data_IF_535372844952
#
_entry.id   IF_535372844952
#
_cell.length_a   1.000
_cell.length_b   1.000
_cell.length_c   1.000
_cell.angle_alpha   90.00
_cell.angle_beta   90.00
_cell.angle_gamma   90.00
#
_symmetry.space_group_name_H-M   'P 1'
#
loop_
_entity.id
_entity.type
_entity.pdbx_description
1 polymer ?
#
# COMPACT_ATOMS: atom_id res chain seq x y z
N UNK A 1 10.01 5.50 -25.89
CA UNK A 1 9.09 6.30 -24.90
C UNK A 1 9.02 5.49 -23.49
N UNK A 2 9.41 5.87 -22.66
CA UNK A 2 9.56 5.05 -21.12
C UNK A 2 8.59 3.89 -20.86
N UNK A 3 9.08 2.94 -20.95
CA UNK A 3 8.43 1.82 -20.71
C UNK A 3 8.60 2.12 -18.69
N UNK A 4 7.29 3.36 -18.80
CA UNK A 4 6.81 3.23 -17.07
C UNK A 4 5.91 1.90 -16.78
N UNK A 5 6.83 1.07 -16.19
CA UNK A 5 5.94 -0.15 -14.93
C UNK A 5 4.85 0.46 -14.89
N UNK A 6 3.84 1.10 -14.84
CA UNK A 6 2.70 1.15 -14.49
C UNK A 6 2.38 -0.71 -14.16
N UNK A 7 2.86 -0.57 -12.82
CA UNK A 7 2.24 -2.30 -12.12
C UNK A 7 0.66 -1.85 -12.05
N UNK A 8 0.21 -2.57 -12.48
CA UNK A 8 -1.49 -2.06 -12.33
C UNK A 8 -1.94 -2.57 -10.90
N UNK A 9 -2.87 -1.45 -10.95
CA UNK A 9 -3.41 -1.26 -9.21
C UNK A 9 -3.68 -2.67 -9.13
N UNK A 10 -3.47 -3.27 -8.31
CA UNK A 10 -3.65 -4.68 -7.59
C UNK A 10 -5.45 -4.60 -7.15
N UNK A 11 -5.70 -3.60 -6.79
CA UNK A 11 -6.84 -3.13 -6.43
C UNK A 11 -7.17 -2.14 -6.60
N UNK A 12 -8.61 -1.56 -6.80
CA UNK A 12 -9.64 -0.73 -7.04
C UNK A 12 -10.64 -0.31 -5.96
N UNK A 13 -10.34 0.67 -4.75
CA UNK A 13 -11.10 0.54 -3.65
C UNK A 13 -12.00 2.04 -3.09
N UNK A 14 -13.05 1.65 -3.24
CA UNK A 14 -14.01 3.89 -2.72
C UNK A 14 -13.03 4.84 -3.97
N UNK A 15 -12.48 4.45 -4.76
CA UNK A 15 -12.13 5.74 -5.72
C UNK A 15 -10.34 5.72 -5.29
N UNK A 16 -9.80 4.75 -4.72
CA UNK A 16 -8.26 4.91 -4.94
C UNK A 16 -7.90 3.30 -5.10
N UNK A 17 -6.53 3.70 -5.49
CA UNK A 17 -5.28 2.34 -6.39
C UNK A 17 -4.68 2.02 -4.95
N UNK A 18 -4.93 0.66 -5.02
CA UNK A 18 -3.91 -0.04 -4.14
C UNK A 18 -3.55 -0.36 -5.02
N UNK A 19 -1.82 -0.52 -4.51
CA UNK A 19 -0.87 -1.07 -5.12
C UNK A 19 -0.08 -1.99 -4.04
N UNK A 20 0.59 -3.00 -3.90
CA UNK A 20 1.15 -3.73 -2.88
C UNK A 20 2.46 -4.90 -3.59
N UNK A 21 3.38 -4.56 -2.88
CA UNK A 21 4.87 -5.48 -3.36
C UNK A 21 4.95 -6.22 -1.97
N UNK A 22 4.57 -8.00 -1.90
CA UNK A 22 5.13 -8.62 -1.36
C UNK A 22 6.49 -8.89 -1.81
N UNK A 23 7.44 -8.77 -0.40
CA UNK A 23 8.67 -9.08 -0.31
C UNK A 23 9.25 -10.09 0.47
N UNK A 24 10.28 -10.97 0.39
CA UNK A 24 10.78 -11.84 1.50
C UNK A 24 11.54 -10.52 2.66
N UNK A 25 11.15 -10.90 4.22
CA UNK A 25 11.87 -9.95 5.30
C UNK A 25 13.45 -10.24 5.24
N UNK A 26 13.81 -9.15 5.84
CA UNK A 26 15.49 -9.39 5.42
C UNK A 26 15.97 -10.18 7.19
N UNK A 27 14.97 -10.15 7.93
CA UNK A 27 15.31 -11.35 8.92
C UNK A 27 15.40 -12.81 8.71
N UNK A 28 14.67 -13.23 7.95
CA UNK A 28 14.15 -14.42 7.72
C UNK A 28 14.21 -15.12 5.80
N UNK A 29 14.72 -15.02 5.03
CA UNK A 29 14.13 -15.17 3.71
C UNK A 29 12.95 -16.52 3.37
N UNK A 30 12.46 -16.82 4.62
CA UNK A 30 10.93 -18.35 4.74
C UNK A 30 10.08 -17.24 5.40
N UNK A 31 10.28 -16.09 5.22
CA UNK A 31 9.23 -15.50 5.83
C UNK A 31 9.39 -14.14 4.97
N UNK A 32 8.00 -13.58 4.07
CA UNK A 32 7.71 -12.19 3.65
C UNK A 32 6.99 -11.52 4.35
N UNK A 33 7.32 -9.94 3.88
CA UNK A 33 6.61 -9.32 4.34
C UNK A 33 5.94 -8.32 3.23
N UNK A 34 5.47 -7.32 3.43
CA UNK A 34 4.56 -6.40 2.29
C UNK A 34 5.02 -4.85 2.63
N UNK A 35 5.29 -4.07 1.38
CA UNK A 35 5.36 -3.15 1.50
C UNK A 35 4.35 -2.48 0.08
N UNK A 36 3.26 -1.17 0.53
CA UNK A 36 1.95 -1.02 -0.32
C UNK A 36 1.98 0.68 -0.12
N UNK A 37 1.12 1.22 -0.97
CA UNK A 37 0.84 2.05 -1.17
C UNK A 37 -0.25 2.35 -1.72
N UNK A 38 -1.42 2.92 -1.12
CA UNK A 38 -2.89 3.87 -1.71
C UNK A 38 -2.69 5.60 -2.40
N UNK A 39 -3.53 5.26 -3.26
CA UNK A 39 -3.47 6.73 -4.03
C UNK A 39 -4.44 6.98 -4.82
N UNK A 40 -4.60 8.18 -5.51
CA UNK A 40 -6.18 8.38 -6.04
C UNK A 40 -5.84 8.40 -7.24
N UNK A 41 -6.73 7.37 -7.95
CA UNK A 41 -6.99 7.54 -9.20
C UNK A 41 -6.74 8.77 -10.68
N UNK A 42 -5.39 8.48 -11.10
CA UNK A 42 -4.42 9.31 -11.47
C UNK A 42 -3.67 10.24 -11.08
N UNK A 43 -3.30 10.15 -9.74
CA UNK A 43 -2.61 11.03 -9.24
C UNK A 43 -0.86 10.45 -9.26
N UNK A 44 -0.29 11.18 -8.73
CA UNK A 44 1.41 10.66 -9.60
C UNK A 44 1.89 9.87 -8.35
N UNK A 45 2.30 9.06 -8.37
CA UNK A 45 2.28 8.80 -7.17
C UNK A 45 4.31 8.97 -6.81
N UNK A 46 4.72 9.50 -7.45
CA UNK A 46 6.13 10.43 -7.31
C UNK A 46 6.05 11.27 -6.52
N UNK A 47 4.84 12.44 -6.24
CA UNK A 47 4.34 13.38 -6.14
C UNK A 47 4.30 13.00 -4.35
N UNK A 48 5.48 13.59 -3.78
CA UNK A 48 4.98 13.59 -2.14
C UNK A 48 3.60 14.08 -1.67
N UNK A 49 2.93 13.53 -0.42
CA UNK A 49 1.39 14.31 0.07
C UNK A 49 0.22 13.59 -1.15
N UNK A 50 0.74 12.81 -2.11
CA UNK A 50 -0.27 12.23 -2.98
C UNK A 50 -0.45 10.64 -3.13
N UNK A 51 0.67 10.13 -2.09
CA UNK A 51 -0.25 8.62 -1.46
C UNK A 51 -0.04 8.43 -0.10
N UNK A 52 -0.46 7.49 0.51
CA UNK A 52 -0.30 7.07 1.23
C UNK A 52 0.49 5.84 1.32
N UNK A 53 1.88 5.55 1.89
CA UNK A 53 2.98 4.40 2.22
C UNK A 53 2.07 3.76 3.25
N UNK A 54 2.28 2.83 3.29
CA UNK A 54 1.92 1.53 4.26
C UNK A 54 3.17 0.00 4.28
N UNK A 55 3.31 -0.42 5.36
CA UNK A 55 4.25 -1.55 5.32
C UNK A 55 3.55 -2.60 6.54
N UNK A 56 4.01 -4.08 6.06
CA UNK A 56 3.14 -4.71 7.48
C UNK A 56 4.17 -3.85 8.81
N UNK A 57 4.18 -4.26 9.96
CA UNK A 57 4.40 -3.67 10.95
C UNK A 57 5.39 -4.75 10.98
N UNK A 58 6.94 -4.29 11.71
CA UNK A 58 8.18 -4.72 12.28
C UNK A 58 8.06 -5.88 12.42
N UNK A 59 7.07 -6.53 13.14
CA UNK A 59 6.69 -7.98 13.65
C UNK A 59 5.59 -8.71 12.84
N UNK A 60 5.19 -8.34 11.92
CA UNK A 60 4.14 -8.83 10.88
C UNK A 60 5.15 -10.07 9.59
N UNK A 61 5.35 -11.04 10.02
CA UNK A 61 5.75 -11.62 8.93
C UNK A 61 5.01 -13.24 8.33
N UNK A 62 4.84 -13.22 7.59
CA UNK A 62 4.38 -14.09 6.38
C UNK A 62 4.29 -15.42 5.59
N UNK A 63 3.91 -16.46 5.88
CA UNK A 63 4.83 -17.82 5.41
C UNK A 63 4.58 -17.65 3.65
N UNK A 64 3.53 -16.59 3.18
CA UNK A 64 3.72 -16.88 1.40
C UNK A 64 3.45 -15.48 1.19
N UNK A 65 3.75 -14.95 -0.17
CA UNK A 65 3.56 -13.52 -0.78
C UNK A 65 1.92 -13.72 -0.97
N UNK A 66 1.45 -14.34 -0.75
CA UNK A 66 -0.21 -14.41 -1.28
C UNK A 66 -0.46 -13.77 -0.32
N UNK A 67 -0.34 -14.48 1.35
CA UNK A 67 -1.17 -14.13 2.21
C UNK A 67 -0.30 -12.67 2.72
N UNK A 68 0.83 -12.03 2.51
CA UNK A 68 1.51 -10.65 3.06
C UNK A 68 0.50 -9.77 2.05
N UNK A 69 -0.16 -10.27 0.90
CA UNK A 69 -0.70 -9.46 -0.20
C UNK A 69 -2.55 -9.71 0.45
N UNK A 70 -2.66 -10.28 0.93
CA UNK A 70 -4.05 -10.47 1.61
C UNK A 70 -4.56 -9.59 2.25
N UNK A 71 -3.35 -9.48 3.61
CA UNK A 71 -3.66 -8.91 4.78
C UNK A 71 -3.24 -7.03 4.24
N UNK A 72 -2.26 -6.87 3.44
CA UNK A 72 -1.63 -5.56 3.09
C UNK A 72 -3.14 -4.64 2.27
N UNK A 73 -3.89 -5.65 1.45
CA UNK A 73 -5.05 -5.44 0.74
C UNK A 73 -5.86 -4.52 2.07
N UNK A 74 -6.37 -5.77 2.93
CA UNK A 74 -6.75 -5.80 4.42
C UNK A 74 -6.62 -4.27 5.16
N UNK A 75 -5.36 -4.14 5.29
CA UNK A 75 -4.79 -2.99 5.45
C UNK A 75 -5.15 -1.81 5.07
N UNK A 76 -4.80 -1.55 3.35
CA UNK A 76 -5.05 -0.43 2.66
C UNK A 76 -6.58 0.07 2.38
N UNK A 77 -7.31 -1.30 2.68
CA UNK A 77 -8.83 -0.67 2.74
C UNK A 77 -9.34 -0.15 4.20
N UNK A 78 -8.94 -0.79 5.15
CA UNK A 78 -9.34 0.16 6.20
C UNK A 78 -8.40 1.47 6.26
N UNK A 79 -7.18 1.92 5.62
CA UNK A 79 -6.62 3.22 5.49
C UNK A 79 -7.56 3.99 4.51
N UNK A 80 -8.02 3.43 3.29
CA UNK A 80 -9.33 4.43 2.74
C UNK A 80 -10.89 4.16 3.45
N UNK A 81 -11.06 3.21 4.36
CA UNK A 81 -11.82 3.61 5.27
C UNK A 81 -11.95 4.58 6.63
N UNK A 82 -10.51 5.24 6.65
CA UNK A 82 -10.15 5.62 7.51
C UNK A 82 -10.33 4.95 8.87
N UNK A 83 -10.66 3.82 8.71
CA UNK A 83 -10.77 2.75 10.47
C UNK A 83 -9.40 2.22 10.61
N UNK A 84 -8.12 2.43 10.13
CA UNK A 84 -6.59 2.10 10.44
C UNK A 84 -6.35 2.81 11.53
N UNK A 85 -5.56 2.11 12.59
CA UNK A 85 -5.35 2.97 13.97
C UNK A 85 -4.44 4.34 13.17
N UNK A 86 -2.99 4.26 12.44
CA UNK A 86 -2.30 4.88 12.74
C UNK A 86 -2.42 6.02 11.40
N UNK A 87 -3.21 5.15 10.13
CA UNK A 87 -2.57 5.52 8.44
C UNK A 87 -4.49 6.09 8.20
N UNK A 88 -4.84 7.29 7.83
CA UNK A 88 -5.58 7.42 6.58
C UNK A 88 -5.36 8.06 5.36
N UNK A 89 -6.22 8.09 4.46
CA UNK A 89 -6.29 8.55 3.30
C UNK A 89 -6.62 10.20 3.44
N UNK A 90 -7.21 10.36 4.41
CA UNK A 90 -7.44 11.91 4.89
C UNK A 90 -6.41 12.76 4.96
N UNK A 91 -5.40 12.19 5.35
CA UNK A 91 -3.88 12.61 5.30
C UNK A 91 -3.47 13.36 4.46
N UNK A 92 -3.70 12.56 3.22
CA UNK A 92 -3.72 13.03 1.77
C UNK A 92 -4.84 14.51 1.65
N UNK A 93 -5.95 14.03 1.88
CA UNK A 93 -6.76 15.16 1.79
C UNK A 93 -7.06 16.88 2.40
N UNK A 94 -6.13 16.41 3.38
CA UNK A 94 -5.88 17.72 4.54
C UNK A 94 -4.98 18.79 4.18
N UNK A 95 -4.34 18.36 3.16
CA UNK A 95 -2.21 18.83 3.16
C UNK A 95 -2.42 19.84 1.48
N UNK A 96 -3.75 19.77 0.85
CA UNK A 96 -3.80 20.64 -0.33
C UNK A 96 -5.08 21.61 -0.33
N UNK A 97 -4.17 22.71 0.36
CA UNK A 97 -4.28 24.09 0.37
C UNK A 97 -3.29 24.80 0.57
#
# INVERSE_FOLDING_TARGET
MSDQLTTAPQELYEGFEIHVVPSPTRANSLRYTYTGYVCHPGADPQLPGHVVPFHADGDDTFRSPEEAMEEAVHVARSIVDGTHPDLSVLSIVTHGY
#
